data_IF_180018006749
#
_entry.id   IF_180018006749
#
_cell.length_a   1.000
_cell.length_b   1.000
_cell.length_c   1.000
_cell.angle_alpha   90.00
_cell.angle_beta   90.00
_cell.angle_gamma   90.00
#
_symmetry.space_group_name_H-M   'P 1'
#
loop_
_entity.id
_entity.type
_entity.pdbx_description
1 polymer ?
#
# COMPACT_ATOMS: atom_id res chain seq x y z
N UNK A 1 8.75 16.63 -35.09
CA UNK A 1 8.40 15.67 -34.46
C UNK A 1 7.86 16.29 -33.01
N UNK A 2 7.08 16.87 -33.48
CA UNK A 2 6.95 18.13 -31.70
C UNK A 2 5.97 16.76 -31.28
N UNK A 3 6.32 16.51 -30.15
CA UNK A 3 5.64 15.83 -29.02
C UNK A 3 4.67 16.54 -28.72
N UNK A 4 3.61 16.62 -28.37
CA UNK A 4 2.40 16.93 -28.50
C UNK A 4 2.00 17.32 -26.84
N UNK A 5 3.20 17.60 -25.84
CA UNK A 5 3.03 18.05 -24.57
C UNK A 5 2.53 19.81 -24.71
N UNK A 6 1.52 19.75 -24.43
CA UNK A 6 0.59 21.25 -24.10
C UNK A 6 1.59 21.70 -22.62
N UNK A 7 2.77 22.72 -23.04
CA UNK A 7 3.42 23.10 -22.16
C UNK A 7 2.88 23.87 -21.50
N UNK A 8 1.57 24.34 -21.27
CA UNK A 8 0.59 25.16 -20.15
C UNK A 8 0.01 24.06 -19.15
N UNK A 9 0.71 22.71 -19.16
CA UNK A 9 0.66 21.58 -18.08
C UNK A 9 1.77 21.92 -17.27
N UNK A 10 2.81 22.64 -17.44
CA UNK A 10 3.69 22.85 -16.73
C UNK A 10 3.40 24.13 -15.83
N UNK A 11 2.40 24.93 -16.19
CA UNK A 11 2.07 26.32 -15.41
C UNK A 11 2.19 25.97 -13.91
N UNK A 12 2.67 26.77 -12.72
CA UNK A 12 3.20 26.69 -11.45
C UNK A 12 1.54 26.39 -10.60
N UNK A 13 0.32 26.70 -11.56
CA UNK A 13 -1.03 26.45 -10.65
C UNK A 13 -1.42 24.91 -10.97
N UNK A 14 -1.07 24.56 -12.50
CA UNK A 14 -1.16 23.37 -12.35
C UNK A 14 -0.39 22.04 -11.67
N UNK A 15 1.06 22.55 -11.63
CA UNK A 15 1.88 21.86 -10.74
C UNK A 15 1.69 22.01 -9.08
N UNK A 16 1.19 23.04 -8.51
CA UNK A 16 0.65 22.98 -7.06
C UNK A 16 -1.00 22.23 -7.08
N UNK A 17 -1.65 22.07 -8.20
CA UNK A 17 -2.51 21.44 -8.02
C UNK A 17 -2.52 19.67 -7.94
N UNK A 18 -1.70 18.97 -8.63
CA UNK A 18 -0.96 17.69 -8.42
C UNK A 18 -0.29 17.38 -7.50
N UNK A 19 0.50 18.75 -7.36
CA UNK A 19 1.42 18.02 -6.04
C UNK A 19 0.16 17.94 -4.68
N UNK A 20 -1.16 19.05 -4.66
CA UNK A 20 -2.15 18.84 -3.38
C UNK A 20 -2.83 17.40 -3.52
N UNK A 21 -3.34 17.48 -4.97
CA UNK A 21 -3.42 16.02 -5.55
C UNK A 21 -3.38 15.24 -4.67
N UNK A 22 -1.64 15.03 -4.80
CA UNK A 22 -1.03 13.32 -4.39
C UNK A 22 -0.94 13.36 -3.12
N UNK A 23 -0.78 14.50 -2.71
CA UNK A 23 -0.65 15.05 -0.78
C UNK A 23 -1.54 14.31 -0.44
N UNK A 24 -2.78 15.46 -0.40
CA UNK A 24 -3.91 14.24 -0.12
C UNK A 24 -4.60 12.69 0.01
N UNK A 25 -4.45 12.26 -1.70
CA UNK A 25 -4.14 11.25 -1.49
C UNK A 25 -3.28 9.63 -0.60
N UNK A 26 -2.03 10.44 -0.55
CA UNK A 26 -1.05 10.16 0.24
C UNK A 26 -1.68 10.44 1.87
N UNK A 27 -2.02 11.02 2.37
CA UNK A 27 -2.58 11.27 3.78
C UNK A 27 -3.80 10.23 3.92
N UNK A 28 -5.03 10.13 2.71
CA UNK A 28 -5.58 9.33 2.90
C UNK A 28 -5.54 7.89 3.36
N UNK A 29 -4.92 7.48 2.03
CA UNK A 29 -4.12 6.54 2.17
C UNK A 29 -3.08 6.01 3.18
N UNK A 30 -2.29 6.67 3.46
CA UNK A 30 -1.69 6.50 4.87
C UNK A 30 -2.14 6.40 6.10
N UNK A 31 -3.41 7.44 6.40
CA UNK A 31 -4.25 7.14 7.45
C UNK A 31 -5.11 6.08 7.64
N UNK A 32 -5.87 5.40 6.07
CA UNK A 32 -6.43 4.23 6.00
C UNK A 32 -5.72 2.99 6.22
N UNK A 33 -4.32 3.01 6.17
CA UNK A 33 -3.61 2.18 6.09
C UNK A 33 -3.06 2.08 7.51
N UNK A 34 -2.86 3.20 8.41
CA UNK A 34 -2.70 3.21 9.80
C UNK A 34 -3.59 3.11 10.68
N UNK A 35 -4.81 2.76 10.74
CA UNK A 35 -5.86 3.02 11.44
C UNK A 35 -6.54 1.69 11.25
N UNK A 36 -6.24 0.88 9.82
CA UNK A 36 -6.84 -0.50 10.21
C UNK A 36 -5.82 -1.35 10.47
N UNK A 37 -4.34 -0.86 10.92
CA UNK A 37 -3.43 -1.69 11.24
C UNK A 37 -2.65 -3.01 10.71
N UNK A 38 -3.52 -3.03 9.42
CA UNK A 38 -2.86 -4.41 8.72
C UNK A 38 -2.08 -3.50 7.72
N UNK A 39 -1.07 -3.27 7.79
CA UNK A 39 0.20 -3.11 7.07
C UNK A 39 -0.06 -2.88 5.08
N UNK A 40 -0.89 -1.95 4.26
CA UNK A 40 -1.39 -2.24 3.71
C UNK A 40 -1.92 -3.49 2.44
N UNK A 41 -2.19 -4.64 3.42
CA UNK A 41 -1.76 -5.68 2.43
C UNK A 41 -3.30 -5.94 1.84
N UNK A 42 -4.75 -5.50 2.49
CA UNK A 42 -6.13 -6.12 1.87
C UNK A 42 -5.93 -5.03 0.49
N UNK A 43 -5.27 -3.68 0.42
CA UNK A 43 -5.73 -2.65 -0.52
C UNK A 43 -4.48 -3.08 -1.53
N UNK A 44 -3.10 -4.15 -1.31
CA UNK A 44 -1.85 -4.38 -2.40
C UNK A 44 -2.33 -5.21 -3.08
N UNK A 45 -3.10 -6.50 -2.72
CA UNK A 45 -3.50 -7.65 -3.73
C UNK A 45 -4.51 -6.86 -5.16
N UNK A 46 -5.53 -6.33 -5.09
CA UNK A 46 -6.42 -5.90 -5.99
C UNK A 46 -5.46 -4.68 -6.58
N UNK A 47 -4.82 -3.50 -6.04
CA UNK A 47 -3.55 -2.76 -6.68
C UNK A 47 -2.79 -3.60 -7.96
N UNK A 48 -2.40 -4.64 -7.47
CA UNK A 48 -1.25 -5.30 -7.78
C UNK A 48 -1.97 -6.01 -8.76
N UNK A 49 -3.09 -6.69 -8.75
CA UNK A 49 -3.87 -7.23 -10.30
C UNK A 49 -4.22 -6.14 -11.32
N UNK A 50 -4.23 -5.05 -10.60
CA UNK A 50 -4.89 -4.20 -11.52
C UNK A 50 -3.62 -3.32 -12.55
N UNK A 51 -2.62 -3.43 -12.07
CA UNK A 51 -1.30 -2.84 -12.14
C UNK A 51 -0.75 -3.97 -13.42
N UNK A 52 -0.84 -4.96 -12.67
CA UNK A 52 -0.45 -6.19 -13.87
C UNK A 52 -0.96 -6.54 -15.13
N UNK A 53 -2.44 -5.81 -14.93
CA UNK A 53 -3.43 -6.12 -16.09
C UNK A 53 -3.11 -5.34 -16.95
N UNK A 54 -2.16 -4.06 -16.63
CA UNK A 54 -1.83 -3.46 -17.15
C UNK A 54 -0.84 -3.80 -18.48
N UNK A 55 0.09 -4.79 -18.16
CA UNK A 55 0.97 -4.97 -18.21
C UNK A 55 0.84 -6.20 -19.60
N UNK A 56 -0.27 -6.43 -19.91
CA UNK A 56 -0.68 -7.58 -20.60
C UNK A 56 -0.07 -8.63 -20.62
N UNK A 57 -0.06 -9.70 -19.15
CA UNK A 57 0.32 -10.82 -18.49
C UNK A 57 -0.92 -11.85 -18.89
N UNK A 58 -1.14 -12.97 -19.12
CA UNK A 58 -1.75 -13.81 -19.09
C UNK A 58 -2.33 -13.61 -17.43
N UNK A 59 -3.90 -13.90 -17.87
CA UNK A 59 -4.58 -13.46 -16.25
C UNK A 59 -3.94 -14.73 -14.86
N UNK A 60 -4.04 -15.89 -15.34
CA UNK A 60 -3.42 -17.19 -14.58
C UNK A 60 -2.46 -16.35 -13.72
N UNK A 61 -1.45 -15.95 -14.80
CA UNK A 61 -0.12 -15.79 -14.14
C UNK A 61 -0.15 -14.33 -13.15
N UNK A 62 -1.53 -13.31 -13.71
CA UNK A 62 -1.26 -12.17 -12.71
C UNK A 62 -1.86 -12.44 -11.57
N UNK A 63 -3.09 -13.04 -11.41
CA UNK A 63 -3.49 -13.84 -10.09
C UNK A 63 -2.32 -14.62 -8.71
N UNK A 64 -1.66 -15.40 -9.39
CA UNK A 64 -0.47 -15.76 -8.69
C UNK A 64 1.08 -14.95 -8.55
N UNK A 65 1.00 -13.93 -9.15
CA UNK A 65 1.68 -13.21 -8.83
C UNK A 65 1.94 -11.50 -7.75
N UNK A 66 0.49 -11.63 -8.14
CA UNK A 66 -0.81 -10.63 -7.23
C UNK A 66 -0.54 -11.06 -5.85
N UNK A 67 -0.92 -12.28 -5.47
CA UNK A 67 -1.11 -12.94 -4.33
C UNK A 67 -0.02 -13.33 -3.89
N UNK A 68 1.72 -13.62 -4.39
CA UNK A 68 2.69 -14.04 -3.69
C UNK A 68 3.64 -12.79 -3.44
N UNK A 69 3.37 -11.35 -4.57
CA UNK A 69 4.15 -10.18 -4.10
C UNK A 69 3.50 -9.61 -2.91
N UNK A 70 1.92 -9.26 -2.68
CA UNK A 70 1.59 -8.97 -1.46
C UNK A 70 1.47 -10.04 -0.26
N UNK A 71 1.73 -11.18 -0.24
CA UNK A 71 2.17 -11.89 1.10
C UNK A 71 3.51 -11.98 1.27
N UNK A 72 4.68 -11.71 0.12
CA UNK A 72 5.70 -11.23 0.33
C UNK A 72 6.06 -9.83 1.13
N UNK A 73 4.92 -8.88 0.62
CA UNK A 73 5.37 -7.31 1.69
C UNK A 73 4.60 -7.47 2.75
N UNK A 74 3.51 -8.20 2.92
CA UNK A 74 2.98 -8.82 4.33
C UNK A 74 3.70 -9.23 5.32
N UNK A 75 4.24 -9.90 5.08
CA UNK A 75 5.71 -10.61 6.09
C UNK A 75 6.34 -9.36 6.82
N UNK A 76 7.41 -8.55 5.92
CA UNK A 76 8.21 -7.66 6.91
C UNK A 76 7.20 -6.55 7.61
N UNK A 77 5.64 -6.10 6.78
CA UNK A 77 4.91 -5.34 7.55
C UNK A 77 4.56 -5.72 8.86
N UNK A 78 4.02 -6.42 8.70
CA UNK A 78 3.72 -7.01 10.16
C UNK A 78 4.38 -7.12 10.71
N UNK A 79 5.69 -8.11 10.91
CA UNK A 79 6.74 -7.95 11.99
C UNK A 79 6.89 -6.37 12.29
N UNK A 80 7.03 -5.34 11.65
CA UNK A 80 7.11 -3.95 11.91
C UNK A 80 6.35 -3.84 12.68
N UNK A 81 4.52 -4.41 12.54
CA UNK A 81 3.66 -3.94 13.13
C UNK A 81 3.29 -4.17 14.67
N UNK A 82 3.59 -5.77 14.46
CA UNK A 82 3.57 -6.30 15.75
C UNK A 82 4.73 -5.61 16.61
N UNK A 83 6.31 -5.32 16.25
CA UNK A 83 6.75 -4.57 17.31
C UNK A 83 6.80 -3.29 17.16
N UNK A 84 5.70 -2.52 16.74
CA UNK A 84 5.62 -1.56 16.99
C UNK A 84 4.39 -1.45 17.96
N UNK A 85 3.49 -2.08 18.31
CA UNK A 85 2.23 -2.92 19.38
C UNK A 85 3.30 -3.26 20.24
N UNK A 86 4.01 -3.82 20.36
CA UNK A 86 4.90 -4.19 21.51
C UNK A 86 5.56 -3.16 22.37
N UNK A 87 6.14 -2.29 21.41
CA UNK A 87 6.61 -1.03 22.14
C UNK A 87 5.81 0.08 22.57
N UNK A 88 4.57 -0.10 22.85
CA UNK A 88 3.20 0.59 23.27
C UNK A 88 2.86 0.28 24.43
N UNK A 89 3.34 -0.94 24.82
CA UNK A 89 2.82 -1.74 26.15
C UNK A 89 1.47 -2.22 26.37
N UNK A 90 0.85 -2.10 24.91
CA UNK A 90 -0.32 -3.18 24.37
C UNK A 90 -0.40 -4.76 24.29
N UNK A 91 0.54 -5.23 24.34
CA UNK A 91 0.70 -6.59 24.96
C UNK A 91 0.99 -7.39 25.78
N UNK A 92 -0.13 -7.85 26.05
CA UNK A 92 -0.64 -8.42 27.49
C UNK A 92 0.37 -9.76 27.47
N UNK A 93 1.51 -10.17 27.91
CA UNK A 93 2.38 -11.62 27.75
C UNK A 93 1.39 -12.48 28.32
N UNK A 94 0.86 -12.58 29.48
CA UNK A 94 0.35 -13.34 30.28
C UNK A 94 -0.84 -13.76 29.38
N UNK A 95 -1.55 -13.22 29.05
CA UNK A 95 -2.89 -13.04 27.62
C UNK A 95 -2.25 -14.30 26.61
N UNK A 96 -1.19 -13.72 25.83
CA UNK A 96 -0.27 -14.30 25.24
C UNK A 96 -0.15 -16.16 25.28
N UNK A 97 0.32 -16.06 26.63
CA UNK A 97 0.66 -17.35 27.08
C UNK A 97 -0.38 -17.82 27.64
N UNK A 98 -1.25 -17.58 27.89
CA UNK A 98 -2.76 -18.36 28.30
C UNK A 98 -3.43 -18.93 27.21
N UNK A 99 -3.52 -18.52 26.02
CA UNK A 99 -3.92 -18.26 24.83
C UNK A 99 -3.29 -19.44 23.49
N UNK A 100 -2.06 -19.13 23.88
CA UNK A 100 -1.11 -19.66 22.72
C UNK A 100 -1.12 -21.15 23.11
N UNK A 101 -0.76 -21.82 22.28
CA UNK A 101 -0.84 -23.31 22.23
C UNK A 101 0.55 -23.57 23.03
#
# INVERSE_FOLDING_TARGET
MDFGFDTSVFDGLTIAMLIAGLAMTGIASGVLAGLLGVGGGIVIVPVLFWVLSLFHFSPAVISHLAVATSLAVIIPTSISSMRSHNRRGNVDRALLTLWGP
#
